data_IF_047464786191
#
_entry.id   IF_047464786191
#
_cell.length_a   1.000
_cell.length_b   1.000
_cell.length_c   1.000
_cell.angle_alpha   90.00
_cell.angle_beta   90.00
_cell.angle_gamma   90.00
#
_symmetry.space_group_name_H-M   'P 1'
#
loop_
_entity.id
_entity.type
_entity.pdbx_description
1 polymer ?
#
# COMPACT_ATOMS: atom_id res chain seq x y z
N UNK A 1 -6.08 4.14 -68.14
CA UNK A 1 -6.68 2.83 -67.80
C UNK A 1 -6.50 2.62 -66.58
N UNK A 2 -7.30 2.57 -65.41
CA UNK A 2 -7.50 2.25 -64.45
C UNK A 2 -7.09 1.10 -63.70
N UNK A 3 -5.79 1.28 -62.39
CA UNK A 3 -5.95 -0.11 -61.71
C UNK A 3 -6.48 -0.95 -61.12
N UNK A 4 -6.85 -2.17 -61.08
CA UNK A 4 -7.93 -2.83 -60.05
C UNK A 4 -7.10 -2.94 -58.63
N UNK A 5 -8.02 -2.58 -57.73
CA UNK A 5 -7.77 -3.30 -56.17
C UNK A 5 -7.79 -5.19 -56.03
N UNK A 6 -6.60 -4.97 -55.15
CA UNK A 6 -6.61 -6.14 -54.27
C UNK A 6 -8.13 -7.11 -54.03
N UNK A 7 -8.59 -7.78 -54.06
CA UNK A 7 -9.32 -9.04 -53.35
C UNK A 7 -9.10 -9.06 -51.80
N UNK A 8 -10.16 -8.99 -50.81
CA UNK A 8 -10.04 -9.67 -49.83
C UNK A 8 -11.05 -11.00 -49.73
N UNK A 9 -9.96 -11.99 -49.44
CA UNK A 9 -10.56 -13.21 -48.83
C UNK A 9 -9.67 -14.00 -47.94
N UNK A 10 -9.32 -13.82 -46.84
CA UNK A 10 -9.18 -15.01 -45.64
C UNK A 10 -9.81 -14.98 -44.65
N UNK A 11 -10.92 -15.82 -45.00
CA UNK A 11 -11.55 -16.05 -43.72
C UNK A 11 -10.59 -17.06 -42.75
N UNK A 12 -10.74 -16.62 -41.74
CA UNK A 12 -10.02 -17.05 -40.37
C UNK A 12 -11.04 -17.94 -39.54
N UNK A 13 -10.83 -19.39 -39.21
CA UNK A 13 -11.95 -20.17 -38.55
C UNK A 13 -11.62 -19.64 -36.88
N UNK A 14 -12.89 -19.51 -36.54
CA UNK A 14 -12.96 -19.11 -34.70
C UNK A 14 -13.20 -20.29 -34.61
N UNK A 15 -12.21 -20.71 -33.35
CA UNK A 15 -12.25 -21.91 -32.75
C UNK A 15 -12.92 -21.27 -31.44
N UNK A 16 -13.64 -21.86 -31.10
CA UNK A 16 -14.56 -21.89 -29.77
C UNK A 16 -14.59 -22.99 -29.04
N UNK A 17 -13.41 -22.94 -27.96
CA UNK A 17 -13.31 -23.39 -27.11
C UNK A 17 -14.43 -23.38 -26.00
N UNK A 18 -15.26 -23.81 -25.86
CA UNK A 18 -16.35 -24.27 -25.21
C UNK A 18 -15.67 -25.04 -23.58
N UNK A 19 -15.26 -23.69 -22.30
CA UNK A 19 -14.78 -24.32 -21.16
C UNK A 19 -16.07 -24.27 -20.83
N UNK A 20 -16.62 -25.74 -20.13
CA UNK A 20 -17.72 -26.12 -18.98
C UNK A 20 -17.44 -25.41 -18.12
N UNK A 21 -18.20 -24.34 -17.45
CA UNK A 21 -18.57 -23.78 -16.19
C UNK A 21 -18.85 -24.89 -15.52
N UNK A 22 -18.33 -25.66 -14.77
CA UNK A 22 -19.30 -26.30 -13.97
C UNK A 22 -19.69 -25.33 -12.46
N UNK A 23 -21.28 -24.76 -12.53
CA UNK A 23 -21.69 -24.68 -11.42
C UNK A 23 -21.62 -25.46 -10.26
N UNK A 24 -20.72 -25.46 -9.03
CA UNK A 24 -21.23 -25.80 -8.11
C UNK A 24 -21.64 -24.61 -7.15
N UNK A 25 -23.38 -24.65 -7.16
CA UNK A 25 -23.81 -24.56 -5.92
C UNK A 25 -23.51 -24.99 -4.81
N UNK A 26 -23.28 -24.05 -4.22
CA UNK A 26 -22.68 -24.19 -2.05
C UNK A 26 -23.83 -23.42 -2.05
N UNK A 27 -24.50 -24.40 -1.69
CA UNK A 27 -26.22 -23.57 -0.39
C UNK A 27 -25.15 -23.08 1.05
N UNK A 28 -24.81 -21.95 1.42
CA UNK A 28 -24.29 -21.60 2.51
C UNK A 28 -26.03 -21.23 3.19
N UNK A 29 -25.86 -22.35 4.22
CA UNK A 29 -26.85 -22.03 5.48
C UNK A 29 -26.72 -20.66 6.27
N UNK A 30 -27.44 -19.63 6.08
CA UNK A 30 -27.53 -18.75 7.32
C UNK A 30 -27.80 -18.99 8.64
N UNK A 31 -26.37 -18.97 9.53
CA UNK A 31 -27.07 -18.68 10.72
C UNK A 31 -25.64 -18.66 11.93
N UNK A 32 -25.72 -17.61 12.34
CA UNK A 32 -24.53 -17.72 13.15
C UNK A 32 -24.00 -15.76 13.44
N UNK A 33 -24.05 -14.99 14.26
CA UNK A 33 -23.68 -13.36 14.80
C UNK A 33 -22.80 -14.14 14.67
N UNK A 34 -21.68 -13.03 13.29
CA UNK A 34 -20.50 -13.80 13.47
C UNK A 34 -19.43 -12.39 13.85
N UNK A 35 -18.92 -13.07 14.38
CA UNK A 35 -17.35 -12.13 14.63
C UNK A 35 -16.52 -12.20 13.98
N UNK A 36 -16.15 -11.18 13.23
CA UNK A 36 -15.75 -11.04 11.90
C UNK A 36 -14.32 -11.63 12.31
N UNK A 37 -13.74 -12.78 11.05
CA UNK A 37 -12.83 -13.57 11.08
C UNK A 37 -11.59 -12.87 10.78
N UNK A 38 -10.77 -12.34 12.01
CA UNK A 38 -9.44 -11.61 11.55
C UNK A 38 -9.00 -12.80 10.68
N UNK A 39 -8.81 -11.67 9.58
CA UNK A 39 -7.83 -12.37 7.96
C UNK A 39 -6.81 -12.98 8.93
N UNK A 40 -6.06 -13.81 8.84
CA UNK A 40 -5.12 -14.60 9.20
C UNK A 40 -4.36 -14.31 7.97
N UNK A 41 -3.17 -13.64 8.11
CA UNK A 41 -1.89 -13.36 7.14
C UNK A 41 -1.06 -14.59 7.29
N UNK A 42 -1.24 -15.40 6.56
CA UNK A 42 -0.14 -16.34 5.99
C UNK A 42 1.18 -16.17 6.78
N UNK A 43 2.16 -16.58 7.64
CA UNK A 43 3.79 -16.45 7.94
C UNK A 43 4.45 -15.96 6.78
N UNK A 44 4.50 -16.97 5.98
CA UNK A 44 5.04 -16.82 4.70
C UNK A 44 5.26 -15.94 3.60
N UNK A 45 4.22 -15.14 3.83
CA UNK A 45 4.33 -13.93 2.91
C UNK A 45 4.95 -12.94 3.82
N UNK A 46 4.89 -12.92 5.11
CA UNK A 46 5.10 -11.45 6.60
C UNK A 46 6.92 -11.98 5.83
N UNK A 47 7.31 -13.00 5.62
CA UNK A 47 8.63 -13.58 5.77
C UNK A 47 9.76 -12.75 4.67
N UNK A 48 8.70 -12.77 3.22
CA UNK A 48 9.39 -12.19 2.40
C UNK A 48 9.38 -10.56 2.33
N UNK A 49 8.57 -10.11 3.29
CA UNK A 49 8.65 -8.68 3.27
C UNK A 49 10.05 -8.49 3.61
N UNK A 50 10.95 -7.03 2.92
CA UNK A 50 11.86 -6.41 3.01
C UNK A 50 11.39 -4.75 2.75
N UNK A 51 12.01 -4.11 3.55
CA UNK A 51 11.03 -2.76 3.79
C UNK A 51 12.90 -2.11 3.71
N UNK A 52 12.99 -1.22 2.93
CA UNK A 52 13.82 0.63 3.29
C UNK A 52 13.52 1.02 4.67
N UNK A 53 14.08 1.56 5.46
CA UNK A 53 14.30 3.01 6.55
C UNK A 53 13.39 4.00 5.81
N UNK A 54 12.14 4.01 6.26
CA UNK A 54 11.66 5.38 5.28
C UNK A 54 12.03 6.07 5.85
N UNK A 55 13.03 7.05 6.84
CA UNK A 55 14.03 8.26 6.83
C UNK A 55 14.78 7.78 7.93
N UNK A 56 16.04 8.55 7.94
CA UNK A 56 17.07 8.98 8.93
C UNK A 56 16.13 9.40 10.34
N UNK A 57 16.12 8.17 11.29
CA UNK A 57 15.49 8.80 12.35
C UNK A 57 15.67 7.23 13.42
N UNK A 58 14.92 8.37 14.81
CA UNK A 58 14.41 7.11 15.58
C UNK A 58 13.53 6.89 15.99
N UNK A 59 12.70 5.18 16.24
CA UNK A 59 11.76 5.18 16.45
C UNK A 59 11.08 5.46 17.85
N UNK A 60 9.85 6.55 17.83
CA UNK A 60 10.08 6.85 19.22
C UNK A 60 8.70 6.00 19.77
N UNK A 61 7.88 5.91 18.87
CA UNK A 61 6.72 4.93 19.57
C UNK A 61 6.63 3.97 18.95
N UNK A 62 5.98 2.91 19.04
CA UNK A 62 5.51 2.02 18.58
C UNK A 62 3.88 1.13 18.28
N UNK A 63 4.11 0.36 17.35
CA UNK A 63 2.82 0.08 17.06
C UNK A 63 2.14 -1.15 18.14
N UNK A 64 0.84 -1.02 18.21
CA UNK A 64 -0.07 -1.32 18.98
C UNK A 64 -0.87 -0.91 20.12
N UNK A 65 -1.24 -1.27 21.20
CA UNK A 65 -1.69 -0.42 22.24
C UNK A 65 -1.22 0.19 22.85
N UNK A 66 -2.03 1.68 22.87
CA UNK A 66 -1.62 2.76 23.41
C UNK A 66 -2.47 2.99 24.44
N UNK A 67 -2.40 3.52 26.36
CA UNK A 67 -3.41 3.70 26.81
C UNK A 67 -4.83 3.86 26.35
N UNK A 68 -5.68 2.65 25.60
CA UNK A 68 -6.48 2.15 25.18
C UNK A 68 -6.94 2.50 23.55
N UNK A 69 -5.97 3.32 22.67
CA UNK A 69 -5.98 3.52 21.74
C UNK A 69 -4.97 2.92 20.81
N UNK A 70 -5.63 2.23 19.66
CA UNK A 70 -4.93 1.16 18.68
C UNK A 70 -3.61 1.96 17.33
N UNK A 71 -2.59 2.30 18.07
CA UNK A 71 -1.83 3.06 16.96
C UNK A 71 -1.24 2.24 15.78
N UNK A 72 -1.47 2.38 14.33
CA UNK A 72 -1.72 1.65 13.71
C UNK A 72 -0.46 1.55 13.00
N UNK A 73 0.60 2.21 12.91
CA UNK A 73 1.87 1.92 12.58
C UNK A 73 3.21 2.34 13.73
N UNK A 74 4.36 3.03 13.62
CA UNK A 74 5.58 3.35 14.19
C UNK A 74 5.34 4.79 13.94
N UNK A 75 5.76 5.66 15.05
CA UNK A 75 6.74 7.06 14.38
C UNK A 75 7.74 6.65 14.97
N UNK A 76 8.70 7.77 13.74
CA UNK A 76 9.87 7.92 13.23
C UNK A 76 10.33 9.68 13.89
N UNK A 77 10.86 9.78 14.99
CA UNK A 77 11.43 11.19 15.12
C UNK A 77 12.90 11.55 14.17
N UNK A 78 12.45 12.61 13.41
CA UNK A 78 13.61 12.98 12.54
C UNK A 78 13.53 14.62 12.33
N UNK A 79 14.61 15.46 12.25
CA UNK A 79 14.13 17.09 11.95
C UNK A 79 13.18 17.22 10.79
N UNK A 80 12.54 18.80 11.00
CA UNK A 80 11.77 19.16 9.93
C UNK A 80 12.55 18.95 8.72
N UNK A 81 11.91 18.67 8.00
CA UNK A 81 12.48 19.09 6.20
C UNK A 81 13.01 17.67 5.79
N UNK A 82 13.41 16.69 6.61
CA UNK A 82 14.39 15.57 6.60
C UNK A 82 13.51 14.60 5.25
N UNK A 83 14.43 14.41 4.52
CA UNK A 83 13.75 13.74 3.28
C UNK A 83 12.74 12.21 3.76
N UNK A 84 11.79 11.92 3.00
CA UNK A 84 11.00 10.96 3.56
C UNK A 84 11.31 10.06 1.86
N UNK A 85 11.80 8.81 2.07
CA UNK A 85 11.62 7.60 1.16
C UNK A 85 11.03 6.61 0.99
N UNK A 86 10.60 6.13 -0.32
CA UNK A 86 9.58 4.92 -0.63
C UNK A 86 10.20 3.93 0.27
N UNK A 87 9.64 2.87 0.68
CA UNK A 87 10.60 1.61 1.67
C UNK A 87 10.59 0.40 0.84
N UNK A 88 9.49 0.56 -0.27
CA UNK A 88 9.75 -0.71 -1.49
C UNK A 88 9.04 0.10 -2.44
N UNK A 89 9.74 -0.66 -4.04
CA UNK A 89 8.98 -0.25 -5.03
C UNK A 89 7.69 -0.43 -4.67
N UNK A 90 7.05 0.54 -5.63
CA UNK A 90 5.34 0.51 -5.57
C UNK A 90 5.06 1.37 -6.81
N UNK A 91 3.26 1.63 -6.36
CA UNK A 91 3.14 3.01 -7.21
C UNK A 91 2.70 3.64 -5.95
N UNK A 92 2.14 5.08 -6.63
CA UNK A 92 1.64 5.92 -5.11
C UNK A 92 0.18 6.05 -5.28
N UNK A 93 -1.00 5.20 -4.70
CA UNK A 93 -2.31 4.89 -4.79
C UNK A 93 -3.05 6.39 -4.21
N UNK A 94 -2.20 6.99 -3.13
CA UNK A 94 -2.82 8.18 -2.80
C UNK A 94 -1.31 8.85 -2.80
N UNK A 95 -1.21 10.15 -2.77
CA UNK A 95 -0.33 11.44 -2.77
C UNK A 95 -1.34 12.65 -1.90
N UNK A 96 -1.39 13.21 -1.18
CA UNK A 96 -2.36 14.63 -0.83
C UNK A 96 -2.50 14.94 0.70
N UNK A 97 -3.11 15.77 1.13
CA UNK A 97 -3.68 16.50 2.03
C UNK A 97 -5.03 16.09 2.79
N UNK A 98 -5.30 16.05 3.95
CA UNK A 98 -6.92 15.70 4.25
C UNK A 98 -7.48 14.81 4.48
N UNK A 99 -5.73 13.49 4.81
CA UNK A 99 -6.61 12.27 5.28
C UNK A 99 -6.49 12.09 6.82
N UNK A 100 -7.84 11.99 7.22
CA UNK A 100 -8.32 12.24 8.39
C UNK A 100 -6.95 11.50 9.72
N UNK A 101 -6.31 12.54 10.15
CA UNK A 101 -5.46 12.57 11.62
C UNK A 101 -4.17 12.16 11.08
N UNK A 102 -3.92 11.59 9.55
CA UNK A 102 -2.44 11.58 9.29
C UNK A 102 -2.26 13.26 8.46
N UNK A 103 -2.82 13.86 8.40
CA UNK A 103 -2.75 15.09 7.73
C UNK A 103 -2.18 15.35 6.16
N UNK A 104 -0.83 15.67 5.77
CA UNK A 104 -0.51 15.33 4.47
C UNK A 104 -0.28 13.91 4.59
N UNK A 105 -0.02 13.00 3.54
CA UNK A 105 -0.08 11.55 3.49
C UNK A 105 0.27 11.29 1.87
N UNK A 106 1.29 10.28 1.92
CA UNK A 106 1.22 9.17 0.76
C UNK A 106 0.54 7.39 0.68
N UNK A 107 0.55 6.83 0.52
CA UNK A 107 0.06 5.52 0.50
C UNK A 107 0.36 4.95 -1.33
N UNK A 108 1.48 4.09 -0.70
CA UNK A 108 2.13 3.35 -2.06
C UNK A 108 1.53 1.44 -1.53
N UNK A 109 0.92 1.44 -2.61
CA UNK A 109 0.87 -0.18 -2.96
C UNK A 109 2.26 -0.27 -3.58
N UNK A 110 2.36 -1.94 -3.08
CA UNK A 110 4.06 -2.73 -3.31
C UNK A 110 3.18 -4.05 -4.26
N UNK A 111 2.29 -3.76 -4.28
CA UNK A 111 1.47 -5.24 -5.15
C UNK A 111 1.30 -6.62 -4.00
N UNK A 112 0.68 -7.42 -4.34
CA UNK A 112 0.45 -8.50 -3.61
C UNK A 112 -0.21 -8.23 -2.22
N UNK A 113 -1.18 -7.54 -1.96
CA UNK A 113 -2.08 -6.82 -1.03
C UNK A 113 -0.99 -6.07 -0.19
N UNK A 114 0.23 -5.77 -0.52
CA UNK A 114 1.17 -5.20 0.66
C UNK A 114 1.12 -3.56 0.30
N UNK A 115 0.71 -2.58 1.36
CA UNK A 115 0.97 -1.26 1.30
C UNK A 115 1.57 -0.83 2.48
N UNK A 116 1.82 0.65 2.03
CA UNK A 116 2.91 1.90 3.32
C UNK A 116 2.20 2.69 3.28
N UNK A 117 1.81 3.42 4.85
CA UNK A 117 1.84 4.68 4.44
C UNK A 117 2.56 5.71 5.33
N UNK A 118 2.34 7.05 4.75
CA UNK A 118 3.82 7.48 5.08
C UNK A 118 2.77 8.85 6.00
N UNK A 119 3.05 9.37 6.81
CA UNK A 119 1.79 10.42 7.33
C UNK A 119 2.66 11.56 7.47
N UNK A 120 2.03 12.70 8.33
CA UNK A 120 2.64 14.00 8.86
C UNK A 120 3.38 14.86 7.88
N UNK A 121 3.57 14.65 6.71
CA UNK A 121 4.51 15.39 5.63
C UNK A 121 4.42 16.22 6.05
N UNK A 122 5.29 17.28 5.98
CA UNK A 122 5.57 18.57 5.21
C UNK A 122 5.33 19.23 4.17
N UNK A 123 6.25 18.31 3.38
CA UNK A 123 5.66 18.34 1.84
C UNK A 123 5.62 17.18 1.22
N UNK A 124 4.83 17.47 0.10
CA UNK A 124 4.43 16.01 -1.32
C UNK A 124 5.45 16.19 -2.29
N UNK A 125 5.97 15.31 -2.74
CA UNK A 125 7.11 15.74 -4.18
C UNK A 125 6.38 14.02 -5.16
N UNK A 126 5.52 13.55 -5.15
CA UNK A 126 4.83 12.66 -5.90
C UNK A 126 3.27 13.10 -5.80
N UNK A 127 2.85 11.88 -7.30
CA UNK A 127 1.42 12.19 -7.56
C UNK A 127 0.75 10.76 -7.37
N UNK A 128 -0.54 10.84 -7.13
CA UNK A 128 -1.07 9.40 -7.58
C UNK A 128 -1.37 9.16 -8.28
N UNK A 129 -0.86 7.40 -8.96
CA UNK A 129 -0.67 6.87 -9.79
C UNK A 129 0.44 6.86 -10.48
N UNK A 130 1.89 7.24 -10.09
CA UNK A 130 2.84 7.50 -10.03
C UNK A 130 3.76 6.11 -9.92
N UNK A 131 4.48 5.87 -10.44
CA UNK A 131 5.89 4.32 -10.16
C UNK A 131 6.73 4.61 -9.57
N UNK A 132 7.24 4.02 -8.83
CA UNK A 132 8.33 5.04 -7.81
C UNK A 132 9.59 3.06 -7.51
N UNK A 133 10.25 3.74 -7.70
CA UNK A 133 11.37 2.80 -7.09
C UNK A 133 11.77 2.47 -5.75
N UNK A 134 12.54 1.71 -4.92
CA UNK A 134 12.77 2.12 -3.43
C UNK A 134 13.52 2.78 -3.35
N UNK A 135 13.70 3.67 -1.69
CA UNK A 135 14.44 4.73 -1.90
C UNK A 135 14.02 6.41 -2.29
N UNK A 136 13.07 6.14 -3.74
CA UNK A 136 12.63 7.53 -4.34
C UNK A 136 12.05 8.07 -3.19
N UNK A 137 12.67 9.70 -3.01
CA UNK A 137 11.96 11.01 -2.20
C UNK A 137 10.63 10.94 -2.71
N UNK A 138 9.43 10.80 -1.31
CA UNK A 138 8.01 10.95 -1.57
C UNK A 138 7.93 12.30 -0.76
N UNK A 139 8.65 12.99 0.01
CA UNK A 139 8.37 14.26 0.68
C UNK A 139 8.97 14.22 1.66
N UNK A 140 8.80 15.32 2.72
CA UNK A 140 9.88 15.28 3.81
C UNK A 140 9.03 15.37 5.51
N UNK A 141 9.51 15.34 6.49
CA UNK A 141 9.29 14.86 7.64
C UNK A 141 8.43 16.36 7.99
N UNK A 142 7.27 16.24 8.73
CA UNK A 142 6.24 17.46 8.99
C UNK A 142 6.11 17.15 10.48
N UNK A 143 4.51 17.75 10.53
CA UNK A 143 3.59 17.97 11.73
C UNK A 143 2.29 18.26 11.67
N UNK A 144 2.19 17.93 10.28
CA UNK A 144 0.47 17.93 9.23
C UNK A 144 -0.27 17.10 10.41
N UNK A 145 -1.75 17.17 10.17
CA UNK A 145 -2.68 16.38 11.08
C UNK A 145 -2.27 16.59 12.76
N UNK A 146 -2.48 15.53 13.23
CA UNK A 146 -3.03 15.14 14.62
C UNK A 146 -1.46 15.10 15.24
N UNK A 147 -0.54 15.46 14.31
CA UNK A 147 0.96 15.34 15.28
C UNK A 147 1.02 16.55 15.87
N UNK A 148 2.06 16.06 17.11
CA UNK A 148 2.08 17.33 18.36
C UNK A 148 3.69 17.76 17.91
N UNK A 149 4.69 16.75 17.08
CA UNK A 149 5.78 16.82 17.29
C UNK A 149 6.27 16.48 15.53
N UNK A 150 7.65 17.09 15.72
CA UNK A 150 8.02 16.78 13.90
C UNK A 150 8.64 15.08 13.77
N UNK A 151 7.45 14.37 13.32
CA UNK A 151 7.50 12.94 13.00
C UNK A 151 7.56 12.12 11.58
N UNK A 152 7.78 11.16 11.36
CA UNK A 152 7.39 10.51 10.23
C UNK A 152 6.24 9.34 11.13
N UNK A 153 4.47 9.34 10.76
CA UNK A 153 3.97 8.38 11.23
C UNK A 153 4.02 7.26 10.09
N UNK A 154 4.36 6.07 9.80
CA UNK A 154 4.99 4.91 8.77
C UNK A 154 4.12 3.64 9.55
N UNK A 155 3.44 3.08 8.47
CA UNK A 155 2.80 2.11 8.59
C UNK A 155 2.80 0.89 7.42
N UNK A 156 2.50 -0.53 7.60
CA UNK A 156 2.97 -1.28 6.98
C UNK A 156 1.58 -2.06 7.17
N UNK A 157 0.99 -1.98 6.20
CA UNK A 157 -0.43 -3.38 5.59
C UNK A 157 -0.46 -4.27 4.55
N UNK A 158 -0.74 -5.43 5.20
CA UNK A 158 -1.22 -6.72 4.04
C UNK A 158 -2.30 -7.20 4.48
N UNK A 159 -3.33 -7.07 3.28
CA UNK A 159 -4.39 -7.02 3.13
C UNK A 159 -5.28 -6.41 3.70
N UNK A 160 -4.73 -4.95 3.82
CA UNK A 160 -5.84 -3.94 4.38
C UNK A 160 -5.54 -3.93 5.97
N UNK A 161 -4.99 -5.33 6.69
CA UNK A 161 -4.51 -5.09 8.01
C UNK A 161 -3.27 -4.45 8.17
N UNK A 162 -3.31 -3.31 9.43
CA UNK A 162 -2.20 -3.33 9.77
C UNK A 162 -0.78 -4.29 10.59
N UNK A 163 0.37 -4.16 10.75
CA UNK A 163 0.71 -5.01 10.84
C UNK A 163 2.07 -4.20 11.67
N UNK A 164 3.18 -4.70 12.44
CA UNK A 164 3.70 -3.72 13.24
C UNK A 164 5.38 -3.77 12.31
N UNK A 165 5.35 -2.49 11.45
CA UNK A 165 6.84 -2.37 10.57
C UNK A 165 8.03 -2.88 10.66
N UNK A 166 8.29 -3.12 12.18
CA UNK A 166 9.89 -2.57 12.80
C UNK A 166 10.59 -4.05 12.49
N UNK A 167 9.72 -5.55 12.66
CA UNK A 167 10.18 -6.44 11.90
C UNK A 167 10.96 -6.46 10.82
N UNK A 168 10.62 -5.60 9.78
CA UNK A 168 10.43 -5.96 8.48
C UNK A 168 11.40 -5.12 7.63
N UNK A 169 11.69 -3.48 8.78
CA UNK A 169 12.98 -3.24 8.12
C UNK A 169 14.47 -3.58 8.32
N UNK A 170 14.66 -3.26 6.95
CA UNK A 170 16.73 -3.71 6.71
C UNK A 170 17.21 -2.78 7.57
N UNK A 171 18.00 -3.28 8.37
CA UNK A 171 19.15 -2.14 8.72
C UNK A 171 19.94 -1.66 7.92
#
# INVERSE_FOLDING_TARGET
MPLRPPRRDARVPALIARRRIGTLLLAALLSGCGSAARVRIPEDRLDRIRLHPPVAGTVSSGFGNRSGRKHAGIDILAPAGTEVVTASPGIAVYAGSGKRGYGSAVVIDHGEGITTLYGHLATICVRSGETLPAGAVIGTVGRSGNASTFHLHFELRVDGETVDPVPYLSR
#
